data_IF_381233733375
#
_entry.id   IF_381233733375
#
_cell.length_a   1.000
_cell.length_b   1.000
_cell.length_c   1.000
_cell.angle_alpha   90.00
_cell.angle_beta   90.00
_cell.angle_gamma   90.00
#
_symmetry.space_group_name_H-M   'P 1'
#
loop_
_entity.id
_entity.type
_entity.pdbx_description
1 polymer ?
#
# COMPACT_ATOMS: atom_id res chain seq x y z
N UNK A 1 0.64 -35.90 4.88
CA UNK A 1 1.37 -34.55 3.90
C UNK A 1 0.65 -33.54 4.22
N UNK A 2 1.34 -31.98 4.12
CA UNK A 2 0.59 -30.96 3.76
C UNK A 2 1.02 -30.54 2.50
N UNK A 3 0.39 -29.35 1.86
CA UNK A 3 0.48 -28.40 0.73
C UNK A 3 -0.07 -27.40 0.62
N UNK A 4 0.72 -26.56 0.20
CA UNK A 4 0.31 -24.85 -0.21
C UNK A 4 0.51 -24.31 -1.01
N UNK A 5 -0.21 -22.89 -1.47
CA UNK A 5 0.60 -22.68 -2.66
C UNK A 5 0.11 -21.29 -2.66
N UNK A 6 0.75 -20.14 -3.34
CA UNK A 6 0.84 -18.42 -3.36
C UNK A 6 0.88 -19.16 -4.49
N UNK A 7 0.49 -17.50 -5.37
CA UNK A 7 0.54 -17.20 -7.01
C UNK A 7 1.05 -15.56 -6.99
N UNK A 8 0.85 -15.25 -8.04
CA UNK A 8 1.23 -13.80 -8.79
C UNK A 8 -0.33 -12.95 -8.32
N UNK A 9 -1.35 -13.73 -8.09
CA UNK A 9 -2.84 -12.54 -7.52
C UNK A 9 -2.11 -11.65 -6.45
N UNK A 10 -1.39 -12.18 -5.44
CA UNK A 10 -0.86 -11.20 -4.36
C UNK A 10 -0.32 -9.76 -4.99
N UNK A 11 0.47 -9.63 -5.85
CA UNK A 11 0.73 -8.55 -7.12
C UNK A 11 -0.68 -7.38 -7.07
N UNK A 12 -1.54 -8.33 -7.93
CA UNK A 12 -3.18 -7.94 -7.92
C UNK A 12 -3.40 -6.97 -6.53
N UNK A 13 -3.69 -8.02 -5.35
CA UNK A 13 -4.41 -7.34 -4.23
C UNK A 13 -3.16 -6.33 -3.65
N UNK A 14 -1.83 -6.10 -3.71
CA UNK A 14 -0.85 -4.86 -3.65
C UNK A 14 -1.16 -4.05 -4.03
N UNK A 15 -1.56 -4.20 -5.32
CA UNK A 15 -1.81 -3.02 -6.67
C UNK A 15 -3.78 -2.39 -5.69
N UNK A 16 -4.70 -3.02 -5.74
CA UNK A 16 -5.81 -2.85 -5.04
C UNK A 16 -5.98 -2.26 -3.81
N UNK A 17 -4.62 -2.32 -2.79
CA UNK A 17 -4.78 -2.48 -1.34
C UNK A 17 -4.06 -0.74 -0.98
N UNK A 18 -2.73 -0.69 -2.04
CA UNK A 18 -2.01 0.48 -1.33
C UNK A 18 -2.42 1.68 -2.51
N UNK A 19 -2.61 1.21 -3.95
CA UNK A 19 -2.83 2.76 -5.45
C UNK A 19 -3.98 3.32 -4.56
N UNK A 20 -3.58 4.36 -5.35
CA UNK A 20 -4.59 5.74 -5.49
C UNK A 20 -4.67 6.32 -6.49
N UNK A 21 -5.62 7.38 -6.83
CA UNK A 21 -5.93 8.01 -7.51
C UNK A 21 -4.24 8.80 -8.80
N UNK A 22 -3.71 8.68 -8.28
CA UNK A 22 -2.29 8.97 -8.97
C UNK A 22 -1.33 7.92 -9.51
N UNK A 23 -2.03 6.64 -9.24
CA UNK A 23 -1.28 5.35 -9.56
C UNK A 23 -0.24 4.53 -8.51
N UNK A 24 0.48 3.58 -9.14
CA UNK A 24 0.61 2.74 -7.92
C UNK A 24 1.29 3.21 -6.28
N UNK A 25 1.03 2.38 -5.46
CA UNK A 25 1.87 3.04 -3.84
C UNK A 25 2.56 1.81 -3.92
N UNK A 26 3.81 1.44 -3.62
CA UNK A 26 4.58 0.46 -3.61
C UNK A 26 5.15 0.35 -1.98
N UNK A 27 4.73 -0.70 -1.45
CA UNK A 27 5.85 -0.54 -0.05
C UNK A 27 7.37 -1.14 -0.25
N UNK A 28 7.97 -0.50 0.45
CA UNK A 28 9.31 -0.21 0.20
C UNK A 28 9.78 -1.60 0.10
N UNK A 29 9.74 -2.53 1.31
CA UNK A 29 10.56 -3.94 1.29
C UNK A 29 10.13 -5.13 0.32
N UNK A 30 9.35 -4.46 -0.82
CA UNK A 30 9.06 -5.28 -2.00
C UNK A 30 9.30 -3.97 -3.51
N UNK A 31 9.42 -3.00 -3.44
CA UNK A 31 9.76 -1.85 -4.35
C UNK A 31 10.94 -1.95 -5.28
N UNK A 32 10.83 -2.25 -6.36
CA UNK A 32 12.07 -2.67 -7.38
C UNK A 32 13.01 -1.64 -7.30
N UNK A 33 12.59 -0.36 -6.86
CA UNK A 33 13.47 0.71 -6.27
C UNK A 33 13.20 1.62 -5.20
N UNK A 34 14.03 2.28 -4.25
CA UNK A 34 13.34 2.43 -3.30
C UNK A 34 13.31 4.18 -3.28
N UNK A 35 14.93 4.59 -4.31
CA UNK A 35 14.87 5.80 -4.47
C UNK A 35 14.62 6.21 -5.60
N UNK A 36 14.35 7.67 -5.94
CA UNK A 36 14.59 8.32 -7.43
C UNK A 36 15.43 9.63 -7.71
N UNK A 37 16.44 9.90 -7.85
CA UNK A 37 17.34 11.27 -7.64
C UNK A 37 16.86 11.76 -9.25
N UNK A 38 16.36 13.04 -9.32
CA UNK A 38 15.61 13.78 -10.33
C UNK A 38 16.89 15.38 -9.88
N UNK A 39 17.92 15.47 -11.17
CA UNK A 39 18.41 16.37 -10.96
C UNK A 39 17.53 17.09 -11.69
N UNK A 40 17.43 18.73 -11.20
CA UNK A 40 17.39 20.24 -11.65
C UNK A 40 17.85 21.35 -12.14
N UNK A 41 18.07 20.77 -13.36
CA UNK A 41 19.27 21.52 -14.03
C UNK A 41 18.95 22.98 -15.12
N UNK A 42 17.77 23.99 -14.41
CA UNK A 42 17.19 25.16 -15.64
C UNK A 42 18.40 25.70 -16.61
N UNK A 43 19.90 26.03 -15.99
CA UNK A 43 20.78 26.70 -16.41
C UNK A 43 21.59 25.77 -16.75
N UNK A 44 22.49 25.66 -17.91
CA UNK A 44 23.92 24.92 -18.41
C UNK A 44 25.16 25.13 -17.00
N UNK A 45 25.25 26.46 -16.81
CA UNK A 45 26.53 26.29 -16.18
C UNK A 45 26.03 25.84 -14.49
N UNK A 46 25.14 25.88 -13.86
CA UNK A 46 25.22 25.05 -12.69
C UNK A 46 24.68 23.44 -13.18
N UNK A 47 25.14 22.78 -14.60
CA UNK A 47 24.31 21.77 -14.31
C UNK A 47 25.04 20.48 -13.89
N UNK A 48 26.38 20.79 -14.53
CA UNK A 48 27.64 19.49 -14.15
C UNK A 48 27.55 19.63 -12.29
N UNK A 49 27.61 20.49 -11.95
CA UNK A 49 27.79 20.47 -10.38
C UNK A 49 26.72 20.17 -9.28
N UNK A 50 25.13 20.21 -10.25
CA UNK A 50 23.88 19.30 -10.00
C UNK A 50 24.11 17.87 -9.71
N UNK A 51 24.45 17.58 -10.95
CA UNK A 51 25.18 16.13 -11.51
C UNK A 51 25.71 15.50 -10.53
N UNK A 52 26.94 16.17 -10.22
CA UNK A 52 28.10 15.42 -9.69
C UNK A 52 27.75 15.35 -8.19
N UNK A 53 27.11 16.16 -7.61
CA UNK A 53 26.40 16.31 -6.28
C UNK A 53 25.39 14.86 -6.26
N UNK A 54 24.67 14.76 -7.27
CA UNK A 54 23.58 13.63 -7.65
C UNK A 54 24.27 12.72 -7.17
N UNK A 55 25.00 12.57 -7.82
CA UNK A 55 26.29 11.19 -8.23
C UNK A 55 26.81 10.92 -6.98
N UNK A 56 27.32 11.54 -6.41
CA UNK A 56 27.64 11.44 -4.58
C UNK A 56 26.49 11.11 -4.12
N UNK A 57 25.52 11.38 -3.94
CA UNK A 57 24.26 11.04 -3.37
C UNK A 57 24.08 9.97 -3.56
N UNK A 58 23.79 9.93 -4.49
CA UNK A 58 23.30 8.25 -5.16
C UNK A 58 24.52 7.44 -4.39
N UNK A 59 25.94 7.64 -4.84
CA UNK A 59 26.90 6.16 -3.65
C UNK A 59 26.82 6.38 -2.23
N UNK A 60 26.27 7.28 -1.53
CA UNK A 60 25.60 7.64 -0.38
C UNK A 60 24.80 6.61 0.29
N UNK A 61 23.74 6.79 -0.76
CA UNK A 61 22.32 6.46 -0.58
C UNK A 61 22.54 5.06 -0.59
N UNK A 62 23.41 4.25 -1.99
CA UNK A 62 23.66 3.07 -2.20
C UNK A 62 24.51 2.40 -1.20
N UNK A 63 24.92 2.75 -0.55
CA UNK A 63 25.97 2.72 0.84
C UNK A 63 25.18 2.13 2.17
N UNK A 64 23.96 2.84 1.97
CA UNK A 64 23.33 2.55 3.21
C UNK A 64 22.40 1.25 3.14
N UNK A 65 22.47 0.38 3.77
CA UNK A 65 21.61 -0.96 3.89
C UNK A 65 19.88 -0.78 4.96
N UNK A 66 19.22 -1.76 3.57
CA UNK A 66 18.08 -1.49 4.24
C UNK A 66 17.27 -2.89 3.85
N UNK A 67 17.18 -3.98 5.09
CA UNK A 67 16.48 -4.84 4.83
C UNK A 67 17.82 -5.96 4.21
N UNK A 68 18.63 -5.66 4.79
CA UNK A 68 20.42 -6.31 4.32
C UNK A 68 20.93 -5.91 3.32
N UNK A 69 20.02 -5.39 2.49
CA UNK A 69 20.94 -5.15 1.05
C UNK A 69 21.18 -3.55 0.88
N UNK A 70 22.18 -3.06 -0.26
CA UNK A 70 22.17 -1.81 -0.67
C UNK A 70 20.60 -1.34 -1.05
N UNK A 71 20.43 -0.15 -0.30
CA UNK A 71 19.26 0.84 -0.88
C UNK A 71 19.53 1.16 -2.19
N UNK A 72 18.06 0.25 -3.18
CA UNK A 72 18.34 0.25 -4.61
C UNK A 72 17.71 2.17 -4.68
N UNK A 73 18.29 2.33 -5.83
CA UNK A 73 18.78 4.38 -6.18
C UNK A 73 18.19 4.18 -8.04
N UNK A 74 17.86 4.53 -8.29
CA UNK A 74 17.48 5.17 -9.50
C UNK A 74 17.84 6.76 -9.64
N UNK A 75 18.51 6.71 -10.95
CA UNK A 75 18.81 8.31 -11.49
C UNK A 75 18.11 8.65 -13.02
N UNK A 76 17.20 9.64 -12.73
CA UNK A 76 16.44 10.40 -13.58
C UNK A 76 17.14 11.56 -14.39
N UNK A 77 18.09 11.39 -15.03
CA UNK A 77 18.90 12.51 -16.03
C UNK A 77 18.38 12.72 -17.69
N UNK A 78 16.82 11.93 -17.72
CA UNK A 78 17.01 12.26 -19.31
C UNK A 78 16.17 13.88 -19.76
N UNK A 79 16.37 14.23 -20.61
CA UNK A 79 16.39 15.92 -21.05
C UNK A 79 15.05 15.91 -21.21
N UNK A 80 13.83 16.07 -20.09
CA UNK A 80 12.55 16.33 -20.12
C UNK A 80 11.97 16.86 -19.15
N UNK A 81 10.89 17.36 -19.00
CA UNK A 81 10.48 18.45 -18.16
C UNK A 81 10.52 17.76 -16.85
N UNK A 82 11.22 18.35 -15.51
CA UNK A 82 11.64 17.58 -14.39
C UNK A 82 9.89 17.38 -13.67
N UNK A 83 8.83 18.18 -14.05
CA UNK A 83 7.19 17.64 -13.68
C UNK A 83 7.11 16.57 -14.30
N UNK A 84 7.23 16.57 -15.50
CA UNK A 84 6.81 15.40 -15.97
C UNK A 84 7.44 13.43 -15.23
N UNK A 85 9.38 14.18 -15.68
CA UNK A 85 10.11 13.10 -14.81
C UNK A 85 9.18 12.56 -12.93
N UNK A 86 8.74 13.36 -12.62
CA UNK A 86 7.87 13.24 -11.12
C UNK A 86 7.18 12.63 -11.22
N UNK A 87 6.11 12.98 -12.04
CA UNK A 87 5.18 12.70 -12.44
C UNK A 87 4.45 10.84 -13.12
N UNK A 88 5.82 10.79 -13.84
CA UNK A 88 5.95 9.36 -14.24
C UNK A 88 6.33 8.25 -12.84
N UNK A 89 7.13 9.01 -12.44
CA UNK A 89 7.59 8.52 -10.84
C UNK A 89 6.40 7.85 -9.78
N UNK A 90 5.66 9.01 -9.88
CA UNK A 90 4.63 8.79 -8.93
C UNK A 90 3.90 7.61 -9.24
N UNK A 91 3.25 7.96 -10.54
CA UNK A 91 2.58 6.88 -11.81
C UNK A 91 3.23 5.31 -11.14
N UNK A 92 4.39 5.03 -11.28
CA UNK A 92 5.61 3.75 -10.93
C UNK A 92 5.42 3.42 -9.59
N UNK A 93 4.77 4.27 -8.58
CA UNK A 93 4.49 4.15 -7.46
C UNK A 93 6.51 4.31 -6.77
N UNK A 94 7.20 4.60 -6.80
CA UNK A 94 8.46 4.87 -6.08
C UNK A 94 8.55 5.22 -5.27
N UNK A 95 8.83 4.64 -3.81
CA UNK A 95 8.73 5.58 -2.59
C UNK A 95 9.04 6.90 -2.19
N UNK A 96 10.50 6.60 -2.60
CA UNK A 96 10.95 8.10 -2.37
C UNK A 96 11.19 8.95 -4.14
N UNK A 97 11.04 10.38 -4.24
CA UNK A 97 11.77 10.80 -4.86
C UNK A 97 12.62 11.94 -4.37
N UNK A 98 13.86 12.26 -4.97
CA UNK A 98 14.58 13.03 -4.44
C UNK A 98 14.93 14.14 -5.36
N UNK A 99 14.35 15.37 -5.43
CA UNK A 99 14.69 16.35 -6.35
C UNK A 99 16.02 16.94 -5.84
N UNK A 100 17.07 17.55 -7.13
CA UNK A 100 17.83 18.69 -6.59
C UNK A 100 18.14 19.73 -7.50
N UNK A 101 18.20 21.01 -7.47
CA UNK A 101 18.25 22.00 -8.04
C UNK A 101 19.72 22.91 -7.43
N UNK A 102 20.01 23.72 -8.20
CA UNK A 102 21.06 24.48 -7.40
C UNK A 102 21.49 25.15 -6.22
N UNK A 103 20.05 25.65 -5.96
CA UNK A 103 19.60 26.43 -4.58
C UNK A 103 19.83 24.67 -3.69
N UNK A 104 19.09 24.15 -3.67
CA UNK A 104 19.52 22.54 -2.84
C UNK A 104 20.40 22.09 -2.49
N UNK A 105 21.68 22.35 -3.56
CA UNK A 105 22.93 21.95 -3.90
C UNK A 105 24.06 23.19 -3.01
N UNK A 106 23.38 24.21 -2.74
CA UNK A 106 24.44 25.15 -2.21
C UNK A 106 23.82 25.65 -0.74
N UNK A 107 22.71 25.30 -0.70
CA UNK A 107 22.27 24.71 0.27
C UNK A 107 22.50 23.49 1.46
N UNK A 108 23.16 22.29 1.15
CA UNK A 108 23.59 21.29 1.44
C UNK A 108 22.51 20.22 1.53
N UNK A 109 21.34 20.76 0.97
CA UNK A 109 19.61 20.02 1.15
C UNK A 109 19.65 19.19 0.02
N UNK A 110 18.99 18.22 0.22
CA UNK A 110 18.02 17.93 -1.00
C UNK A 110 16.14 17.75 -0.60
N UNK A 111 15.74 17.65 -1.55
CA UNK A 111 13.85 17.89 -2.00
C UNK A 111 13.38 16.87 -2.05
N UNK A 112 12.83 16.16 -0.77
CA UNK A 112 12.33 14.70 -0.55
C UNK A 112 10.54 14.73 -0.66
N UNK A 113 10.19 13.74 -1.60
CA UNK A 113 8.60 13.56 -1.78
C UNK A 113 8.50 12.01 -1.54
N UNK A 114 7.41 11.52 -0.84
CA UNK A 114 6.80 10.42 -0.21
C UNK A 114 6.40 10.22 -1.39
N UNK A 115 5.99 8.99 -1.95
CA UNK A 115 4.51 8.18 -2.15
C UNK A 115 3.07 7.94 -1.62
N UNK A 116 3.60 7.65 -0.04
CA UNK A 116 2.43 7.70 0.67
C UNK A 116 1.57 8.79 1.08
N UNK A 117 2.58 10.06 0.44
CA UNK A 117 1.37 11.15 0.72
C UNK A 117 1.48 12.09 -0.34
N UNK A 118 0.70 13.25 -0.34
CA UNK A 118 0.47 13.93 -1.87
C UNK A 118 1.20 14.10 -2.29
N UNK A 119 1.08 14.47 -3.63
CA UNK A 119 2.38 14.46 -4.54
C UNK A 119 3.39 16.02 -4.77
N UNK A 120 2.76 16.68 -3.86
CA UNK A 120 3.43 18.48 -3.65
C UNK A 120 3.60 18.26 -2.24
N UNK A 121 3.50 17.42 -1.47
CA UNK A 121 4.10 17.58 -0.09
C UNK A 121 5.78 16.73 -0.18
N UNK A 122 6.59 17.66 -0.48
CA UNK A 122 7.96 17.64 -0.48
C UNK A 122 8.54 18.57 0.79
N UNK A 123 9.63 17.80 1.62
CA UNK A 123 10.14 18.38 2.43
C UNK A 123 12.07 18.70 2.27
N UNK A 124 12.60 19.51 2.39
CA UNK A 124 13.92 20.46 2.41
C UNK A 124 14.62 19.49 3.73
N UNK A 125 15.54 18.54 3.17
CA UNK A 125 16.03 17.81 4.90
C UNK A 125 17.33 17.83 4.35
N UNK A 126 18.45 18.15 5.09
CA UNK A 126 19.94 18.24 4.89
C UNK A 126 20.25 16.69 4.42
N UNK A 127 20.85 16.77 3.81
CA UNK A 127 21.68 16.00 2.96
C UNK A 127 22.27 14.81 3.77
N UNK A 128 23.32 15.33 4.73
CA UNK A 128 23.66 13.87 5.36
C UNK A 128 22.52 13.28 6.24
N UNK A 129 21.36 14.09 6.83
CA UNK A 129 20.40 13.16 7.92
C UNK A 129 19.47 12.45 7.03
N UNK A 130 19.08 13.17 5.32
CA UNK A 130 18.64 12.21 4.97
C UNK A 130 19.33 10.71 4.44
N UNK A 131 20.64 10.72 4.60
CA UNK A 131 21.56 9.79 3.96
C UNK A 131 21.42 8.50 5.18
N UNK A 132 21.79 9.42 6.35
CA UNK A 132 21.90 8.56 7.54
C UNK A 132 20.07 7.93 8.14
N UNK A 133 18.88 8.81 7.64
CA UNK A 133 17.72 8.57 8.14
C UNK A 133 16.97 7.87 6.91
N UNK A 134 17.61 7.37 5.98
CA UNK A 134 16.85 6.68 4.98
C UNK A 134 16.28 5.61 5.19
N UNK A 135 16.67 4.44 6.02
CA UNK A 135 16.39 3.22 5.91
C UNK A 135 15.14 3.46 7.26
N UNK A 136 15.44 4.32 8.22
CA UNK A 136 14.36 4.50 9.32
C UNK A 136 12.40 4.79 8.12
N UNK A 137 12.84 6.01 7.44
CA UNK A 137 12.22 6.45 6.22
C UNK A 137 11.00 5.61 5.71
N UNK A 138 12.22 4.67 5.09
CA UNK A 138 11.55 3.66 4.43
C UNK A 138 10.72 2.21 5.06
N UNK A 139 11.46 2.38 6.56
CA UNK A 139 10.64 1.14 7.61
C UNK A 139 9.05 2.38 7.62
N UNK A 140 9.51 3.64 8.32
CA UNK A 140 8.34 4.13 8.43
C UNK A 140 6.81 4.69 7.44
N UNK A 141 7.57 4.29 6.15
CA UNK A 141 6.09 4.40 5.02
C UNK A 141 5.74 2.77 5.18
N UNK A 142 6.72 1.62 4.93
CA UNK A 142 6.30 0.18 5.10
C UNK A 142 5.54 -0.01 6.33
N UNK A 143 5.12 0.69 7.55
CA UNK A 143 4.31 0.79 8.77
C UNK A 143 3.22 1.52 8.65
N UNK A 144 3.71 2.42 7.95
CA UNK A 144 2.30 3.56 7.49
C UNK A 144 0.97 2.90 6.69
N UNK A 145 2.29 1.87 5.63
CA UNK A 145 0.40 1.38 4.63
C UNK A 145 0.48 0.33 5.01
N UNK A 146 0.80 -0.27 5.97
CA UNK A 146 0.19 -1.65 6.70
C UNK A 146 -1.36 -1.20 7.67
N UNK A 147 -0.71 -0.03 8.13
CA UNK A 147 -1.48 0.66 9.28
C UNK A 147 -2.77 1.21 8.50
N UNK A 148 -2.59 1.76 7.39
CA UNK A 148 -3.92 2.52 6.53
C UNK A 148 -4.38 1.23 6.20
N UNK A 149 -4.08 0.36 5.49
CA UNK A 149 -4.90 -0.89 4.75
C UNK A 149 -5.32 -1.56 6.39
N UNK A 150 -5.08 -1.80 7.50
CA UNK A 150 -5.65 -2.50 8.75
C UNK A 150 -6.60 -1.64 9.34
N UNK A 151 -6.44 -0.40 9.11
CA UNK A 151 -7.63 0.54 9.40
C UNK A 151 -8.42 0.65 8.85
N UNK A 152 -8.30 0.25 7.17
CA UNK A 152 -9.06 0.21 5.93
C UNK A 152 -10.19 -0.96 6.34
N UNK A 153 -9.41 -1.95 6.12
CA UNK A 153 -9.95 -3.37 6.40
C UNK A 153 -11.09 -3.41 7.91
N UNK A 154 -10.57 -2.40 9.21
CA UNK A 154 -11.69 -2.57 10.51
C UNK A 154 -12.62 -1.76 10.15
N UNK A 155 -12.24 -0.41 9.63
CA UNK A 155 -13.54 0.00 8.85
C UNK A 155 -14.84 -0.14 8.06
N UNK A 156 -14.16 -1.01 7.34
CA UNK A 156 -15.00 -1.67 6.35
C UNK A 156 -15.33 -3.48 6.67
N UNK A 157 -15.01 -4.42 8.46
CA UNK A 157 -15.93 -5.07 8.49
C UNK A 157 -16.77 -4.61 9.62
N UNK A 158 -17.77 -5.33 9.45
CA UNK A 158 -19.34 -4.55 10.01
C UNK A 158 -19.72 -6.34 10.69
N UNK A 159 -19.60 -6.28 12.31
CA UNK A 159 -20.35 -7.35 12.83
C UNK A 159 -22.00 -7.18 12.39
N UNK A 160 -22.35 -8.17 12.28
CA UNK A 160 -23.59 -8.66 12.18
C UNK A 160 -24.09 -9.66 13.08
N UNK A 161 -25.34 -9.72 13.27
CA UNK A 161 -26.01 -10.38 14.70
C UNK A 161 -27.66 -10.72 14.44
N UNK A 162 -27.86 -10.05 13.17
CA UNK A 162 -29.37 -10.49 12.43
C UNK A 162 -29.72 -10.58 11.32
N UNK A 163 -30.26 -11.53 10.66
CA UNK A 163 -30.71 -11.66 9.28
C UNK A 163 -31.10 -10.51 8.32
N UNK A 164 -31.71 -9.78 9.24
CA UNK A 164 -32.61 -8.70 8.55
C UNK A 164 -31.14 -7.32 8.06
N UNK A 165 -29.88 -7.25 9.03
CA UNK A 165 -28.57 -6.83 8.67
C UNK A 165 -27.71 -7.09 7.60
N UNK A 166 -27.97 -8.66 7.46
CA UNK A 166 -27.32 -9.30 6.72
C UNK A 166 -27.65 -8.66 5.44
N UNK A 167 -29.07 -9.19 5.42
CA UNK A 167 -29.38 -8.98 3.97
C UNK A 167 -29.39 -7.25 3.99
N UNK A 168 -29.58 -6.19 4.93
CA UNK A 168 -29.27 -5.19 4.22
C UNK A 168 -28.31 -4.52 3.77
N UNK A 169 -26.78 -5.52 4.45
CA UNK A 169 -25.65 -4.88 4.37
C UNK A 169 -24.75 -5.56 2.69
N UNK A 170 -25.72 -6.66 2.09
CA UNK A 170 -25.10 -7.12 0.87
C UNK A 170 -26.05 -6.70 -0.39
N UNK A 171 -27.03 -5.74 0.10
CA UNK A 171 -28.20 -5.54 -1.07
C UNK A 171 -27.83 -4.30 -1.37
N UNK A 172 -27.84 -4.16 -2.68
CA UNK A 172 -27.67 -2.68 -3.20
C UNK A 172 -28.50 -1.90 -3.28
N UNK A 173 -27.82 -0.10 -2.18
CA UNK A 173 -28.87 0.79 -2.60
C UNK A 173 -28.42 1.61 -3.63
N UNK A 174 -29.02 1.20 -5.04
CA UNK A 174 -28.69 1.88 -6.18
C UNK A 174 -27.63 1.57 -6.89
N UNK A 175 -26.46 2.15 -7.09
CA UNK A 175 -25.58 2.35 -8.45
C UNK A 175 -24.09 1.97 -7.19
N UNK A 176 -24.04 2.10 -5.98
CA UNK A 176 -22.98 2.30 -4.70
C UNK A 176 -22.45 1.21 -4.85
N UNK A 177 -20.97 1.06 -4.71
CA UNK A 177 -20.22 -0.63 -4.56
C UNK A 177 -20.47 -0.63 -2.96
N UNK A 178 -21.44 -1.37 -2.64
CA UNK A 178 -21.59 -2.40 -1.39
C UNK A 178 -21.31 -3.36 -1.28
N UNK A 179 -20.93 -3.38 0.02
CA UNK A 179 -20.18 -4.60 0.76
C UNK A 179 -19.07 -4.14 1.71
N UNK A 180 -18.10 -5.47 1.79
CA UNK A 180 -17.24 -5.26 3.14
C UNK A 180 -17.33 -7.02 3.29
N UNK A 181 -16.45 -6.55 4.67
CA UNK A 181 -16.38 -8.18 5.38
C UNK A 181 -17.67 -8.17 6.58
N UNK A 182 -18.38 -9.21 6.31
CA UNK A 182 -19.86 -9.74 8.24
C UNK A 182 -19.11 -10.36 8.32
N UNK A 183 -18.94 -9.96 9.64
CA UNK A 183 -18.23 -11.03 10.96
C UNK A 183 -19.48 -11.13 11.72
N UNK A 184 -19.59 -12.67 11.75
CA UNK A 184 -20.76 -13.57 12.15
C UNK A 184 -21.13 -14.22 12.59
N UNK A 185 -22.18 -15.37 13.19
CA UNK A 185 -21.91 -16.57 13.75
C UNK A 185 -23.12 -16.87 12.49
N UNK A 186 -22.61 -18.25 12.25
CA UNK A 186 -22.43 -19.20 11.37
C UNK A 186 -22.55 -21.14 11.75
N UNK A 187 -23.60 -21.60 11.26
CA UNK A 187 -23.90 -22.86 11.36
C UNK A 187 -22.79 -24.00 10.50
N UNK A 188 -22.16 -23.13 9.59
CA UNK A 188 -21.26 -23.62 8.41
C UNK A 188 -21.91 -25.29 7.96
N UNK A 189 -23.18 -24.82 7.73
CA UNK A 189 -24.34 -25.80 6.99
C UNK A 189 -23.83 -25.68 5.25
N UNK A 190 -23.68 -26.48 4.74
CA UNK A 190 -23.40 -26.15 3.39
C UNK A 190 -24.16 -25.72 2.24
N UNK A 191 -25.42 -26.74 2.71
CA UNK A 191 -26.94 -26.37 1.61
C UNK A 191 -26.98 -24.80 2.11
N UNK A 192 -27.30 -24.25 2.96
CA UNK A 192 -27.65 -22.99 3.73
C UNK A 192 -26.36 -21.96 2.73
N UNK A 193 -25.19 -22.24 3.17
CA UNK A 193 -23.84 -21.51 2.22
C UNK A 193 -24.51 -21.52 0.66
N UNK A 194 -24.51 -22.42 0.14
CA UNK A 194 -24.77 -22.82 -1.22
C UNK A 194 -26.24 -21.68 -1.75
N UNK A 195 -27.31 -21.84 -0.67
CA UNK A 195 -28.38 -21.14 -0.90
C UNK A 195 -27.85 -19.46 -1.11
N UNK A 196 -27.17 -19.31 0.47
CA UNK A 196 -26.66 -17.48 0.32
C UNK A 196 -25.66 -17.09 -0.64
N UNK A 197 -24.76 -17.96 -1.24
CA UNK A 197 -24.19 -17.35 -2.25
C UNK A 197 -25.05 -17.23 -3.73
N UNK A 198 -25.96 -18.00 -3.55
CA UNK A 198 -26.72 -18.49 -5.08
C UNK A 198 -27.49 -16.43 -5.10
N UNK A 199 -28.17 -16.22 -3.62
CA UNK A 199 -29.36 -15.43 -3.86
C UNK A 199 -28.29 -13.60 -3.68
N UNK A 200 -27.20 -14.04 -2.84
CA UNK A 200 -26.59 -12.62 -2.31
C UNK A 200 -24.95 -12.64 -2.91
N UNK A 201 -24.80 -13.90 -3.84
CA UNK A 201 -23.21 -13.86 -4.24
C UNK A 201 -22.05 -13.23 -3.04
N UNK A 202 -22.44 -14.09 -2.49
CA UNK A 202 -21.45 -13.62 -1.26
C UNK A 202 -21.22 -15.21 -0.36
N UNK A 203 -19.97 -15.50 0.20
CA UNK A 203 -19.35 -16.91 0.63
C UNK A 203 -18.98 -16.48 2.09
N UNK A 204 -18.51 -17.50 2.66
CA UNK A 204 -17.71 -17.66 3.82
C UNK A 204 -16.46 -17.79 2.72
N UNK A 205 -15.17 -16.78 3.90
CA UNK A 205 -13.98 -16.16 3.50
C UNK A 205 -13.15 -16.65 3.97
N UNK A 206 -12.98 -17.37 5.64
CA UNK A 206 -12.88 -18.09 6.82
C UNK A 206 -12.81 -18.02 7.83
N UNK A 207 -12.76 -18.98 8.46
CA UNK A 207 -13.08 -19.11 10.23
C UNK A 207 -11.62 -18.20 10.58
N UNK A 208 -12.07 -16.93 11.19
CA UNK A 208 -10.87 -16.30 11.81
C UNK A 208 -10.22 -17.28 12.91
N UNK A 209 -8.56 -17.55 12.79
CA UNK A 209 -8.04 -18.25 13.82
C UNK A 209 -7.94 -17.73 15.09
N UNK A 210 -8.36 -16.23 15.81
CA UNK A 210 -8.38 -15.44 17.02
C UNK A 210 -9.56 -16.05 17.60
N UNK A 211 -10.49 -16.78 16.39
CA UNK A 211 -11.88 -16.68 17.57
C UNK A 211 -12.41 -18.06 16.84
N UNK A 212 -11.24 -19.15 16.62
CA UNK A 212 -11.80 -20.41 15.66
C UNK A 212 -12.50 -21.37 17.21
N UNK A 213 -12.39 -21.18 18.37
CA UNK A 213 -12.39 -22.02 19.66
C UNK A 213 -14.05 -21.28 19.71
N UNK A 214 -14.38 -20.02 19.28
CA UNK A 214 -15.77 -19.97 19.76
C UNK A 214 -17.14 -20.54 19.11
N UNK A 215 -18.11 -20.48 20.07
CA UNK A 215 -19.39 -20.87 19.75
C UNK A 215 -20.70 -19.53 19.79
N UNK A 216 -21.01 -19.81 18.57
CA UNK A 216 -21.62 -18.12 18.31
C UNK A 216 -23.12 -18.76 17.31
N UNK A 217 -24.47 -18.10 17.99
CA UNK A 217 -25.23 -18.79 17.39
C UNK A 217 -25.67 -18.43 15.81
N UNK A 218 -26.16 -19.37 14.79
CA UNK A 218 -25.96 -18.98 13.25
C UNK A 218 -27.18 -17.57 13.11
N UNK A 219 -26.80 -16.62 12.68
CA UNK A 219 -27.72 -15.55 12.38
C UNK A 219 -29.22 -15.98 11.23
N UNK A 220 -28.87 -17.04 11.40
CA UNK A 220 -29.95 -17.23 10.16
C UNK A 220 -30.88 -18.54 10.76
N UNK A 221 -30.40 -19.42 11.87
CA UNK A 221 -31.02 -20.42 11.87
C UNK A 221 -31.06 -20.79 13.80
N UNK A 222 -29.81 -19.87 14.53
CA UNK A 222 -29.60 -19.97 16.00
C UNK A 222 -29.21 -21.03 16.45
N UNK A 223 -29.11 -21.94 15.50
CA UNK A 223 -28.11 -23.28 15.95
C UNK A 223 -26.64 -22.87 16.12
N UNK A 224 -25.86 -23.44 17.09
CA UNK A 224 -24.63 -23.30 17.20
C UNK A 224 -23.75 -23.34 15.97
N UNK A 225 -22.74 -22.55 16.30
CA UNK A 225 -21.91 -22.25 14.91
C UNK A 225 -20.16 -21.87 15.42
N UNK A 226 -20.05 -21.33 14.18
CA UNK A 226 -18.45 -20.38 14.47
C UNK A 226 -18.54 -19.15 13.84
N UNK A 227 -17.55 -17.75 14.30
CA UNK A 227 -17.70 -16.53 13.77
C UNK A 227 -16.84 -16.87 12.74
N UNK A 228 -17.58 -16.52 11.59
CA UNK A 228 -17.22 -16.57 10.27
C UNK A 228 -16.93 -15.01 9.68
N UNK A 229 -15.98 -14.97 8.74
CA UNK A 229 -16.12 -13.53 7.82
C UNK A 229 -16.69 -14.24 6.84
N UNK A 230 -18.11 -13.07 6.17
CA UNK A 230 -18.59 -13.36 4.91
C UNK A 230 -18.21 -12.39 3.94
N UNK A 231 -18.26 -12.08 3.08
CA UNK A 231 -17.82 -10.99 1.64
C UNK A 231 -17.94 -11.76 0.27
N UNK A 232 -18.14 -10.88 -0.86
CA UNK A 232 -18.16 -10.73 -2.10
C UNK A 232 -16.79 -10.97 -2.14
N UNK A 233 -16.78 -11.83 -2.78
CA UNK A 233 -14.89 -12.84 -3.74
C UNK A 233 -14.97 -11.78 -5.25
N UNK A 234 -13.43 -11.73 -5.67
CA UNK A 234 -13.08 -11.56 -6.76
C UNK A 234 -13.67 -12.93 -8.12
#
# INVERSE_FOLDING_TARGET
TTSWGVSTRLVGGLIMTHSDDDGLVLPPRIAPSHIVIIPVTPKEATRQQVLDYCHELKQQLIAQNYMGAPVRVEFDDRDIRGGEKSWGWIKKGIPLRVEVGPRDMEAGNVFVGRRDRAPKDKQSIPRDQFVSGVADLLDEMQAGLLAKAKAFRKAHTREITTEAEFVEFFTPKGNEIHGGFASMGFCCDAELEEKIAKQYKVTVRCIPNATVDEVVPCVFTGKPGKRVIFAKSY
#
